data_IF_675101387002
#
_entry.id   IF_675101387002
#
_cell.length_a   1.000
_cell.length_b   1.000
_cell.length_c   1.000
_cell.angle_alpha   90.00
_cell.angle_beta   90.00
_cell.angle_gamma   90.00
#
_symmetry.space_group_name_H-M   'P 1'
#
loop_
_entity.id
_entity.type
_entity.pdbx_description
1 polymer ?
#
# COMPACT_ATOMS: atom_id res chain seq x y z
N UNK A 1 21.37 -12.40 2.97
CA UNK A 1 21.20 -10.84 2.71
C UNK A 1 20.85 -10.33 3.87
N UNK A 2 21.38 -9.30 4.46
CA UNK A 2 21.44 -8.80 5.69
C UNK A 2 20.47 -8.02 5.54
N UNK A 3 19.47 -7.99 7.01
CA UNK A 3 18.12 -7.18 6.49
C UNK A 3 18.43 -5.94 8.02
N UNK A 4 17.97 -4.83 7.51
CA UNK A 4 17.75 -3.43 8.30
C UNK A 4 16.39 -3.34 8.72
N UNK A 5 16.58 -3.56 10.15
CA UNK A 5 15.10 -3.78 10.75
C UNK A 5 15.41 -1.92 11.47
N UNK A 6 14.24 -0.80 11.03
CA UNK A 6 13.88 -0.03 11.72
C UNK A 6 12.71 -0.25 12.63
N UNK A 7 13.09 -0.23 14.09
CA UNK A 7 11.82 -0.32 15.07
C UNK A 7 11.12 0.46 15.36
N UNK A 8 10.45 1.05 14.81
CA UNK A 8 9.11 1.85 15.88
C UNK A 8 7.94 1.12 16.17
N UNK A 9 7.65 0.87 17.36
CA UNK A 9 6.31 0.68 18.44
C UNK A 9 5.46 -0.08 17.44
N UNK A 10 4.95 0.30 16.24
CA UNK A 10 3.83 0.42 15.84
C UNK A 10 4.10 0.06 13.95
N UNK A 11 5.27 0.15 13.38
CA UNK A 11 5.58 -0.60 12.33
C UNK A 11 7.08 -1.54 12.46
N UNK A 12 7.02 -2.40 11.27
CA UNK A 12 8.05 -3.11 10.96
C UNK A 12 7.77 -2.69 9.59
N UNK A 13 9.18 -2.84 8.81
CA UNK A 13 9.76 -2.17 7.71
C UNK A 13 10.97 -3.01 6.82
N UNK A 14 10.62 -3.98 6.39
CA UNK A 14 11.95 -4.87 5.18
C UNK A 14 12.10 -4.62 3.97
N UNK A 15 13.02 -4.27 3.56
CA UNK A 15 13.12 -4.10 1.80
C UNK A 15 13.80 -4.79 1.16
N UNK A 16 13.50 -5.09 0.07
CA UNK A 16 14.72 -5.64 -1.01
C UNK A 16 14.56 -4.75 -2.27
N UNK A 17 15.30 -4.44 -3.24
CA UNK A 17 15.99 -3.43 -4.28
C UNK A 17 14.40 -3.33 -4.85
N UNK A 18 13.64 -4.16 -4.95
CA UNK A 18 12.50 -3.72 -5.90
C UNK A 18 11.33 -4.20 -4.80
N UNK A 19 11.03 -4.01 -3.58
CA UNK A 19 10.20 -4.92 -2.64
C UNK A 19 9.79 -4.48 -1.42
N UNK A 20 8.57 -3.53 -0.83
CA UNK A 20 8.62 -3.17 0.75
C UNK A 20 8.06 -4.03 1.43
N UNK A 21 8.04 -4.39 2.29
CA UNK A 21 6.66 -4.67 3.73
C UNK A 21 6.11 -3.77 4.47
N UNK A 22 5.38 -3.46 4.25
CA UNK A 22 4.85 -2.48 5.64
C UNK A 22 3.48 -3.35 6.58
N UNK A 23 4.04 -3.53 8.25
CA UNK A 23 2.92 -3.93 8.54
C UNK A 23 2.33 -2.87 9.77
N UNK A 24 1.21 -3.32 9.77
CA UNK A 24 0.10 -2.17 10.51
C UNK A 24 -0.65 -2.92 11.44
N UNK A 25 -0.51 -2.13 12.67
CA UNK A 25 -1.12 -3.01 13.81
C UNK A 25 -2.47 -2.86 13.63
N UNK A 26 -3.30 -4.21 13.50
CA UNK A 26 -4.81 -3.87 13.40
C UNK A 26 -5.41 -3.83 14.72
N UNK A 27 -5.34 -2.72 15.06
CA UNK A 27 -5.91 -1.76 16.28
C UNK A 27 -7.41 -1.70 15.42
N UNK A 28 -8.47 -1.23 16.08
CA UNK A 28 -9.54 -0.40 16.14
C UNK A 28 -9.84 0.59 15.42
N UNK A 29 -9.17 1.53 15.24
CA UNK A 29 -9.44 2.23 14.10
C UNK A 29 -8.80 2.12 13.01
N UNK A 30 -7.71 0.82 12.65
CA UNK A 30 -7.25 0.67 11.29
C UNK A 30 -8.22 -0.14 11.00
N UNK A 31 -8.65 -0.89 11.72
CA UNK A 31 -10.03 -1.90 11.35
C UNK A 31 -11.36 -1.38 10.82
N UNK A 32 -11.52 -0.54 11.33
CA UNK A 32 -12.85 0.63 10.27
C UNK A 32 -12.61 1.06 9.16
N UNK A 33 -10.88 1.48 9.31
CA UNK A 33 -10.71 2.55 7.96
C UNK A 33 -9.95 1.38 6.96
N UNK A 34 -9.45 0.26 6.93
CA UNK A 34 -9.46 -1.02 6.02
C UNK A 34 -10.43 -1.88 5.77
N UNK A 35 -11.06 -2.11 7.15
CA UNK A 35 -12.78 -3.10 7.04
C UNK A 35 -12.00 -4.60 7.19
N UNK A 36 -11.07 -4.40 7.66
CA UNK A 36 -10.29 -5.75 8.06
C UNK A 36 -10.74 -6.75 9.77
N UNK A 37 -10.57 -7.48 9.59
CA UNK A 37 -11.46 -8.43 10.88
C UNK A 37 -10.03 -9.46 11.98
N UNK A 38 -8.95 -8.83 11.56
CA UNK A 38 -7.65 -9.30 12.02
C UNK A 38 -7.52 -9.21 13.19
N UNK A 39 -7.44 -9.93 13.80
CA UNK A 39 -6.29 -9.90 15.40
C UNK A 39 -5.04 -10.15 15.49
N UNK A 40 -4.25 -8.85 14.97
CA UNK A 40 -2.55 -8.48 14.69
C UNK A 40 -2.10 -7.77 13.86
N UNK A 41 -1.18 -8.24 12.63
CA UNK A 41 -1.18 -6.93 11.92
C UNK A 41 -1.65 -7.26 10.37
N UNK A 42 -1.67 -6.54 9.98
CA UNK A 42 -2.44 -6.29 8.54
C UNK A 42 -0.91 -5.96 7.87
N UNK A 43 -0.34 -6.89 6.62
CA UNK A 43 0.79 -6.45 6.32
C UNK A 43 0.58 -6.02 4.82
N UNK A 44 1.52 -4.96 3.89
CA UNK A 44 1.70 -4.69 2.71
C UNK A 44 2.22 -4.97 1.85
N UNK A 45 2.38 -5.52 0.80
CA UNK A 45 3.70 -5.53 0.14
C UNK A 45 3.27 -4.73 -1.27
N UNK A 46 4.41 -3.66 -1.47
CA UNK A 46 4.19 -2.90 -2.73
C UNK A 46 5.79 -2.63 -3.08
N UNK A 47 5.76 -1.76 -4.10
CA UNK A 47 6.77 -0.95 -4.73
C UNK A 47 7.36 -0.45 -3.92
N UNK A 48 8.79 0.12 -3.53
CA UNK A 48 9.19 0.99 -2.59
C UNK A 48 8.91 2.60 -2.83
N UNK A 49 8.63 2.72 -3.92
CA UNK A 49 8.35 3.98 -4.66
C UNK A 49 6.44 4.25 -3.89
N UNK A 50 5.79 3.38 -3.56
CA UNK A 50 4.09 3.34 -3.07
C UNK A 50 4.26 3.40 -1.85
N UNK A 51 2.86 4.32 -1.20
CA UNK A 51 2.49 3.94 0.07
C UNK A 51 1.71 3.16 0.47
N UNK A 52 1.54 2.15 1.28
CA UNK A 52 0.85 1.04 1.24
C UNK A 52 -0.51 1.58 1.65
N UNK A 53 -1.47 1.14 0.34
CA UNK A 53 -3.14 1.40 0.44
C UNK A 53 -3.45 -0.03 0.04
N UNK A 54 -5.08 0.51 0.39
CA UNK A 54 -6.20 -0.59 -0.27
C UNK A 54 -5.44 -1.41 -2.08
N UNK A 55 -4.58 -0.46 -2.29
CA UNK A 55 -4.72 -1.33 -3.65
C UNK A 55 -3.55 -2.04 -3.92
N UNK A 56 -2.39 -1.78 -2.43
CA UNK A 56 -1.00 -2.95 -2.03
C UNK A 56 -2.04 -3.92 -2.01
N UNK A 57 -0.71 -5.57 -2.47
CA UNK A 57 -1.26 -6.57 -1.93
C UNK A 57 -1.15 -6.81 -0.30
N UNK A 58 -1.97 -7.20 -0.01
CA UNK A 58 -2.54 -7.79 1.76
C UNK A 58 -2.07 -9.11 2.44
N UNK A 59 -1.49 -8.90 3.32
CA UNK A 59 -1.47 -10.23 4.29
C UNK A 59 -1.79 -10.27 5.48
N UNK A 60 -3.04 -10.62 5.87
CA UNK A 60 -2.71 -11.05 7.16
C UNK A 60 -2.50 -11.91 8.08
N UNK A 61 -2.25 -11.35 9.03
CA UNK A 61 -1.02 -11.60 9.82
C UNK A 61 -1.24 -11.97 11.56
N UNK A 62 -1.74 -13.18 11.76
CA UNK A 62 -2.49 -13.83 13.37
C UNK A 62 -0.90 -13.65 14.12
N UNK A 63 -1.19 -13.10 15.78
CA UNK A 63 -0.42 -13.24 15.96
C UNK A 63 0.54 -14.59 17.13
N UNK A 64 -0.96 -15.49 16.68
CA UNK A 64 -0.49 -16.82 17.79
C UNK A 64 0.06 -18.02 16.51
N UNK A 65 0.10 -17.29 15.21
CA UNK A 65 0.86 -18.44 14.27
C UNK A 65 2.48 -17.44 13.88
N UNK A 66 3.15 -18.56 13.16
CA UNK A 66 4.63 -18.21 13.17
C UNK A 66 4.20 -19.02 11.61
N UNK A 67 4.84 -17.19 11.01
CA UNK A 67 4.38 -17.37 9.06
C UNK A 67 6.48 -17.25 8.54
N UNK A 68 6.22 -17.82 7.36
CA UNK A 68 6.73 -18.12 6.10
C UNK A 68 6.50 -17.60 5.18
N UNK A 69 6.75 -16.45 4.80
CA UNK A 69 6.64 -15.83 3.56
C UNK A 69 7.41 -15.80 2.45
N UNK A 70 7.38 -16.90 1.00
CA UNK A 70 7.90 -17.18 0.10
C UNK A 70 7.58 -16.26 -1.10
N UNK A 71 8.80 -15.60 -1.35
CA UNK A 71 8.12 -14.60 -2.59
C UNK A 71 8.72 -14.77 -4.04
N UNK A 72 7.98 -15.21 -5.25
CA UNK A 72 8.71 -15.29 -6.57
C UNK A 72 8.55 -14.38 -7.11
N UNK A 73 9.00 -13.47 -7.59
CA UNK A 73 9.40 -12.35 -8.08
C UNK A 73 9.43 -12.50 -9.59
N UNK A 74 8.31 -11.97 -10.63
CA UNK A 74 8.39 -11.95 -12.18
C UNK A 74 8.38 -10.72 -12.42
N UNK A 75 9.83 -10.49 -13.58
CA UNK A 75 9.67 -9.25 -14.20
C UNK A 75 9.05 -9.24 -15.72
N UNK A 76 8.20 -8.02 -16.05
CA UNK A 76 7.47 -8.12 -17.00
C UNK A 76 8.31 -6.84 -17.47
N UNK A 77 8.73 -6.85 -19.05
CA UNK A 77 9.43 -6.22 -19.70
C UNK A 77 8.44 -5.75 -20.78
N UNK A 78 8.87 -4.57 -21.53
CA UNK A 78 7.86 -4.60 -22.76
C UNK A 78 9.26 -5.01 -24.04
N UNK A 79 8.31 -5.04 -25.24
CA UNK A 79 9.45 -6.09 -25.95
C UNK A 79 9.63 -4.16 -26.80
N UNK A 80 11.14 -4.76 -27.15
CA UNK A 80 11.95 -3.58 -27.94
C UNK A 80 10.87 -2.59 -29.25
N UNK A 81 10.17 -3.70 -29.71
CA UNK A 81 9.48 -3.69 -30.67
C UNK A 81 8.29 -2.70 -30.76
N UNK A 82 7.62 -2.95 -29.36
CA UNK A 82 6.32 -2.23 -28.91
C UNK A 82 6.39 -0.58 -28.38
N UNK A 83 7.80 -0.48 -28.59
CA UNK A 83 8.44 0.67 -27.54
C UNK A 83 7.68 2.16 -28.38
N UNK A 84 7.91 1.86 -30.08
CA UNK A 84 7.87 3.28 -30.63
C UNK A 84 5.97 3.76 -30.67
N UNK A 85 5.34 2.33 -30.48
CA UNK A 85 3.78 2.47 -30.21
C UNK A 85 3.04 3.72 -29.11
N UNK A 86 2.12 4.43 -29.43
CA UNK A 86 1.57 4.98 -28.29
C UNK A 86 1.42 4.31 -26.78
N UNK A 87 1.07 5.25 -25.84
CA UNK A 87 1.17 4.86 -24.79
C UNK A 87 -0.13 3.67 -24.60
N UNK A 88 -1.58 4.23 -25.22
CA UNK A 88 -2.79 3.68 -25.88
C UNK A 88 -2.82 2.33 -26.58
N UNK A 89 -2.27 2.20 -27.30
CA UNK A 89 -1.99 1.27 -28.30
C UNK A 89 -1.31 -0.01 -27.18
N UNK A 90 -0.52 0.42 -27.19
CA UNK A 90 0.38 -0.67 -25.97
C UNK A 90 -0.01 -0.90 -24.21
N UNK A 91 -1.18 -0.04 -24.22
CA UNK A 91 -1.87 -0.21 -23.02
C UNK A 91 -0.59 -0.16 -21.91
N UNK A 92 0.49 0.40 -21.64
CA UNK A 92 0.73 0.99 -20.52
C UNK A 92 1.61 2.35 -20.69
N UNK A 93 2.76 2.71 -19.47
CA UNK A 93 3.30 3.92 -20.00
C UNK A 93 4.57 3.41 -19.73
N UNK A 94 5.66 3.83 -20.54
CA UNK A 94 7.12 3.88 -20.13
C UNK A 94 7.58 5.30 -19.37
N UNK A 95 8.35 5.34 -18.59
CA UNK A 95 9.01 5.93 -17.50
C UNK A 95 9.11 7.56 -17.75
N UNK A 96 8.78 8.05 -18.90
CA UNK A 96 8.89 9.68 -19.17
C UNK A 96 7.74 9.68 -19.52
N UNK A 97 6.68 8.90 -20.13
CA UNK A 97 5.38 9.53 -20.43
C UNK A 97 4.06 9.99 -20.01
N UNK A 98 4.37 9.39 -18.35
CA UNK A 98 3.20 9.43 -17.67
C UNK A 98 3.39 10.19 -16.25
N UNK A 99 4.01 11.80 -16.09
CA UNK A 99 4.12 12.68 -14.94
C UNK A 99 3.89 12.83 -13.92
N UNK A 100 3.78 12.51 -12.71
CA UNK A 100 2.79 12.51 -11.49
C UNK A 100 3.51 13.74 -10.77
N UNK A 101 2.77 15.02 -10.09
CA UNK A 101 2.74 15.99 -9.68
C UNK A 101 3.26 15.58 -8.15
N UNK A 102 2.62 14.54 -7.59
CA UNK A 102 3.30 14.35 -6.02
C UNK A 102 4.47 13.78 -5.76
N UNK A 103 4.52 12.65 -6.63
CA UNK A 103 5.42 11.75 -6.97
C UNK A 103 6.61 11.89 -8.31
N UNK A 104 7.92 11.25 -7.73
CA UNK A 104 8.37 11.13 -8.59
C UNK A 104 8.79 10.01 -9.74
N UNK A 105 8.40 8.83 -9.18
CA UNK A 105 8.12 7.29 -9.92
C UNK A 105 6.82 7.16 -10.16
N UNK A 106 6.52 6.71 -11.64
CA UNK A 106 4.99 6.88 -12.01
C UNK A 106 5.08 5.21 -11.43
N UNK A 107 3.72 4.95 -10.74
CA UNK A 107 2.86 3.59 -10.60
C UNK A 107 1.87 3.84 -10.82
N UNK A 108 1.11 3.02 -11.48
CA UNK A 108 -0.35 2.44 -11.15
C UNK A 108 -0.87 2.77 -10.03
N UNK A 109 -0.57 2.42 -8.85
CA UNK A 109 -0.82 3.05 -7.02
C UNK A 109 -0.61 4.51 -6.66
N UNK A 110 0.18 4.99 -7.05
CA UNK A 110 0.77 6.56 -7.45
C UNK A 110 -0.07 7.41 -8.31
N UNK A 111 -0.34 6.78 -9.42
CA UNK A 111 -1.19 8.04 -10.20
C UNK A 111 -2.64 7.58 -9.98
N UNK A 112 -2.68 6.64 -9.26
CA UNK A 112 -4.57 6.88 -8.70
C UNK A 112 -4.69 7.51 -7.17
N UNK A 113 -3.52 7.14 -6.46
CA UNK A 113 -3.56 8.34 -5.38
C UNK A 113 -3.77 9.93 -6.23
N UNK A 114 -2.97 10.06 -6.48
CA UNK A 114 -3.05 11.40 -7.54
C UNK A 114 -4.51 11.61 -7.82
N UNK A 115 -5.06 10.71 -9.01
CA UNK A 115 -6.61 11.51 -9.38
C UNK A 115 -7.17 11.42 -8.42
N UNK A 116 -7.53 10.45 -7.17
CA UNK A 116 -7.96 10.29 -5.73
C UNK A 116 -7.85 11.74 -5.52
N UNK A 117 -6.92 12.46 -5.48
CA UNK A 117 -6.41 13.71 -4.85
C UNK A 117 -7.10 14.58 -5.24
N UNK A 118 -6.77 14.80 -6.42
CA UNK A 118 -6.98 15.82 -7.42
C UNK A 118 -8.73 15.92 -7.71
N UNK A 119 -9.73 14.81 -8.05
CA UNK A 119 -10.51 14.74 -7.17
C UNK A 119 -11.06 15.14 -6.07
N UNK A 120 -11.06 15.50 -5.00
CA UNK A 120 -11.23 15.54 -3.68
C UNK A 120 -11.47 17.26 -3.64
N UNK A 121 -9.72 17.76 -4.50
CA UNK A 121 -9.78 19.03 -4.43
C UNK A 121 -10.32 19.62 -5.55
N UNK A 122 -10.99 19.03 -6.22
CA UNK A 122 -12.19 19.32 -7.11
C UNK A 122 -13.58 19.77 -7.03
N UNK A 123 -13.89 18.76 -5.65
CA UNK A 123 -15.22 18.23 -5.61
C UNK A 123 -15.26 19.28 -3.86
N UNK A 124 -14.63 18.94 -2.99
CA UNK A 124 -14.67 19.76 -1.95
C UNK A 124 -13.61 20.58 -1.46
N UNK A 125 -12.61 21.49 -2.66
CA UNK A 125 -11.54 22.22 -2.21
C UNK A 125 -10.65 21.61 -1.06
N UNK A 126 -10.69 20.24 -0.64
CA UNK A 126 -9.53 19.73 0.54
C UNK A 126 -9.54 18.35 -0.01
N UNK A 127 -8.45 17.90 1.30
CA UNK A 127 -7.91 16.55 0.96
C UNK A 127 -8.16 15.97 2.74
N UNK A 128 -8.36 14.47 2.46
CA UNK A 128 -7.99 13.94 4.19
C UNK A 128 -6.87 14.37 4.73
N UNK A 129 -6.38 14.50 5.62
CA UNK A 129 -4.94 14.31 6.50
C UNK A 129 -4.28 13.38 6.41
N UNK A 130 -4.48 12.19 5.65
CA UNK A 130 -3.65 11.33 5.22
C UNK A 130 -3.61 11.10 3.74
N UNK A 131 -4.37 11.76 3.04
CA UNK A 131 -3.78 11.79 1.37
C UNK A 131 -2.52 12.35 1.17
N UNK A 132 -2.00 12.12 0.31
CA UNK A 132 -0.94 12.99 -0.58
C UNK A 132 -1.57 14.71 -0.87
N UNK A 133 -0.78 15.61 -0.59
CA UNK A 133 -0.43 16.93 -0.29
C UNK A 133 0.61 17.93 -0.61
N UNK A 134 0.77 18.70 -0.64
CA UNK A 134 1.83 19.87 -1.29
C UNK A 134 1.36 20.99 -0.35
N UNK A 135 2.56 21.58 0.14
CA UNK A 135 2.81 23.02 1.28
C UNK A 135 1.29 23.68 0.67
N UNK A 136 0.46 23.62 0.06
CA UNK A 136 -0.69 24.79 -0.55
C UNK A 136 -2.18 23.93 -0.77
N UNK A 137 -2.18 22.39 -0.50
CA UNK A 137 -3.29 21.68 -0.36
C UNK A 137 -3.76 21.82 1.06
N UNK A 138 -5.26 22.47 0.87
CA UNK A 138 -6.16 22.41 2.42
C UNK A 138 -5.98 21.09 2.56
N UNK A 139 -6.63 21.21 4.23
CA UNK A 139 -6.90 19.87 4.82
C UNK A 139 -8.21 19.98 4.93
N UNK A 140 -9.26 18.96 5.17
CA UNK A 140 -10.55 18.97 5.15
C UNK A 140 -10.93 18.83 7.02
N UNK A 141 -11.77 20.21 7.45
CA UNK A 141 -11.82 20.16 8.51
C UNK A 141 -13.16 18.90 9.31
N UNK A 142 -13.49 18.72 10.09
CA UNK A 142 -14.51 17.99 10.80
C UNK A 142 -15.90 18.42 10.29
N UNK A 143 -15.80 19.68 10.17
CA UNK A 143 -17.55 20.38 9.32
C UNK A 143 -17.99 19.46 7.77
N UNK A 144 -16.48 19.24 7.35
CA UNK A 144 -16.37 18.85 6.04
C UNK A 144 -16.44 17.46 5.48
N UNK A 145 -17.13 16.58 6.58
CA UNK A 145 -17.04 15.20 6.79
C UNK A 145 -18.18 14.76 5.81
N UNK A 146 -19.56 15.52 5.91
CA UNK A 146 -20.41 14.73 4.64
C UNK A 146 -19.57 15.18 3.07
N UNK A 147 -18.87 16.25 3.26
CA UNK A 147 -18.18 16.33 1.59
C UNK A 147 -17.61 15.01 1.03
N UNK A 148 -16.47 15.27 1.93
CA UNK A 148 -15.31 14.16 1.35
C UNK A 148 -16.13 12.51 1.82
N UNK A 149 -16.61 12.39 2.89
CA UNK A 149 -17.56 11.08 2.45
C UNK A 149 -18.29 11.10 1.13
N UNK A 150 -18.88 11.68 0.88
CA UNK A 150 -19.93 11.71 -0.37
C UNK A 150 -18.88 11.57 -1.83
N UNK A 151 -18.08 12.11 -2.26
CA UNK A 151 -16.70 12.53 -2.49
C UNK A 151 -15.85 11.48 -3.09
N UNK A 152 -15.70 10.70 -1.73
CA UNK A 152 -15.20 8.90 -1.65
C UNK A 152 -16.38 8.61 -2.38
N UNK A 153 -17.44 8.31 -2.08
CA UNK A 153 -18.13 7.27 -2.67
C UNK A 153 -18.63 7.43 -4.19
N UNK A 154 -18.41 8.74 -4.87
CA UNK A 154 -18.56 8.90 -6.00
C UNK A 154 -17.39 8.58 -6.73
N UNK A 155 -16.17 8.89 -6.06
CA UNK A 155 -14.89 8.54 -6.45
C UNK A 155 -15.19 7.34 -7.62
N UNK A 156 -15.68 5.62 -6.87
CA UNK A 156 -15.23 4.68 -7.34
C UNK A 156 -16.07 4.81 -9.02
N UNK A 157 -16.90 5.53 -9.40
CA UNK A 157 -17.70 5.70 -10.62
C UNK A 157 -16.73 6.55 -11.43
N UNK A 158 -15.94 7.34 -10.91
CA UNK A 158 -14.97 8.48 -11.81
C UNK A 158 -13.86 7.88 -11.75
N UNK A 159 -13.11 6.37 -11.00
CA UNK A 159 -12.06 6.06 -11.17
C UNK A 159 -11.59 5.55 -12.69
N UNK A 160 -13.21 5.03 -13.00
CA UNK A 160 -12.36 4.65 -14.49
C UNK A 160 -11.61 5.60 -15.62
N UNK A 161 -11.92 7.03 -15.21
CA UNK A 161 -11.57 7.80 -16.15
C UNK A 161 -10.21 8.68 -15.67
N UNK A 162 -9.47 8.04 -14.67
CA UNK A 162 -8.37 8.21 -14.32
C UNK A 162 -7.26 7.28 -15.31
N UNK A 163 -6.85 8.17 -15.88
CA UNK A 163 -5.48 7.47 -17.37
C UNK A 163 -4.73 6.53 -16.42
N UNK A 164 -4.70 5.83 -15.49
CA UNK A 164 -3.39 5.27 -14.81
C UNK A 164 -3.72 4.15 -15.47
N UNK A 165 -2.16 3.56 -16.32
CA UNK A 165 -2.44 2.45 -17.23
C UNK A 165 -1.27 1.67 -16.42
N UNK A 166 -0.64 0.66 -16.28
CA UNK A 166 0.14 -0.07 -15.88
C UNK A 166 1.66 0.73 -17.04
N UNK A 167 2.85 0.65 -15.67
CA UNK A 167 3.95 0.98 -16.16
C UNK A 167 4.60 -0.17 -16.95
N UNK A 168 5.12 -0.23 -18.38
CA UNK A 168 5.54 -1.07 -19.22
C UNK A 168 6.15 -2.07 -18.52
N UNK A 169 7.47 -1.98 -17.89
CA UNK A 169 8.23 -2.54 -17.50
C UNK A 169 7.88 -2.68 -15.57
N UNK A 170 7.67 -3.51 -15.08
CA UNK A 170 7.11 -4.22 -13.67
C UNK A 170 7.65 -5.25 -13.12
N UNK A 171 7.31 -5.44 -12.01
CA UNK A 171 7.92 -6.50 -11.40
C UNK A 171 6.39 -7.26 -10.44
N UNK A 172 5.76 -8.20 -10.89
CA UNK A 172 4.95 -8.92 -9.97
C UNK A 172 5.38 -9.69 -8.77
N UNK A 173 4.85 -10.11 -7.76
CA UNK A 173 5.52 -10.47 -6.84
C UNK A 173 4.45 -11.64 -6.48
N UNK A 174 4.41 -13.21 -6.62
CA UNK A 174 3.82 -13.75 -6.69
C UNK A 174 3.95 -14.24 -5.28
N UNK A 175 2.85 -14.82 -4.03
CA UNK A 175 3.56 -15.11 -2.64
C UNK A 175 2.84 -16.40 -2.29
N UNK A 176 3.60 -17.73 -1.58
CA UNK A 176 3.19 -18.44 -1.10
C UNK A 176 3.36 -18.37 0.22
N UNK A 177 2.84 -18.56 1.08
CA UNK A 177 2.91 -18.70 2.69
C UNK A 177 2.43 -19.54 3.27
N UNK A 178 3.56 -20.03 4.09
CA UNK A 178 3.40 -20.98 5.13
C UNK A 178 3.33 -20.54 6.49
N UNK A 179 1.76 -21.31 6.84
CA UNK A 179 1.70 -20.68 8.53
C UNK A 179 1.50 -21.91 9.28
N UNK A 180 2.04 -21.65 10.67
CA UNK A 180 1.81 -22.61 11.37
C UNK A 180 1.14 -22.15 12.98
N UNK A 181 0.52 -22.33 13.98
CA UNK A 181 -0.05 -22.02 14.86
C UNK A 181 1.18 -22.44 16.00
N UNK A 182 1.80 -21.03 16.53
CA UNK A 182 2.59 -21.19 17.57
C UNK A 182 2.57 -21.83 18.40
N UNK A 183 3.26 -23.12 19.09
CA UNK A 183 2.88 -23.82 19.68
C UNK A 183 3.67 -23.01 21.57
N UNK A 184 2.48 -22.45 22.18
CA UNK A 184 2.74 -22.21 23.40
C UNK A 184 3.79 -23.16 24.34
N UNK A 185 5.21 -22.69 23.66
CA UNK A 185 6.32 -23.09 24.29
C UNK A 185 6.12 -22.86 25.91
N UNK A 186 5.75 -23.83 26.77
CA UNK A 186 6.12 -23.75 28.59
C UNK A 186 7.09 -22.35 29.02
N UNK A 187 8.07 -22.16 28.39
CA UNK A 187 8.83 -21.11 28.78
C UNK A 187 8.86 -19.80 29.85
N UNK A 188 6.90 -19.46 29.59
CA UNK A 188 6.42 -18.37 30.44
C UNK A 188 6.14 -19.17 31.50
N UNK A 189 5.94 -20.52 32.07
CA UNK A 189 5.31 -20.69 33.45
C UNK A 189 6.70 -20.10 34.67
N UNK A 190 7.74 -20.09 34.30
CA UNK A 190 8.99 -19.91 34.95
C UNK A 190 9.49 -18.72 35.52
N UNK A 191 8.67 -17.66 34.31
CA UNK A 191 8.85 -16.14 34.89
C UNK A 191 8.50 -15.66 35.57
N UNK A 192 7.35 -15.84 35.66
CA UNK A 192 6.82 -16.06 37.25
C UNK A 192 6.28 -16.13 38.49
N UNK A 193 7.58 -16.94 38.61
CA UNK A 193 7.65 -18.28 39.92
C UNK A 193 8.97 -18.05 40.61
N UNK A 194 9.78 -16.25 40.16
CA UNK A 194 10.98 -16.05 40.63
C UNK A 194 10.63 -14.65 41.03
N UNK A 195 9.65 -14.52 41.60
CA UNK A 195 9.10 -13.16 41.73
C UNK A 195 8.34 -12.66 42.97
N UNK A 196 8.26 -14.50 43.47
CA UNK A 196 7.51 -14.04 44.87
C UNK A 196 8.51 -14.74 45.95
#
# INVERSE_FOLDING_TARGET
MSVKTTEDKTRLTTSIDSLEFDAIGADTFFRNVVNTKVHGYLMFLHDPYELPSKLSQQIDINMDHDFNIFVDPQINAIDDSLIDFEPHERNCYLDDEHKLKFFKVYTRINCEAECLTNFMISRCDCVEFFMIQNSTTRICSASEKRCFDKARNSFEDYRSSCKCLQPCDYVNYYLTIDSKKRHRTVFYKNCIRYQI
#
